data_IF_355510632730
#
_entry.id   IF_355510632730
#
_cell.length_a   1.000
_cell.length_b   1.000
_cell.length_c   1.000
_cell.angle_alpha   90.00
_cell.angle_beta   90.00
_cell.angle_gamma   90.00
#
_symmetry.space_group_name_H-M   'P 1'
#
loop_
_entity.id
_entity.type
_entity.pdbx_description
1 polymer ?
#
# COMPACT_ATOMS: atom_id res chain seq x y z
N UNK A 1 19.23 -34.92 32.86
CA UNK A 1 19.95 -33.84 33.39
C UNK A 1 21.46 -33.60 33.09
N UNK A 2 22.11 -34.97 33.61
CA UNK A 2 23.87 -35.42 33.99
C UNK A 2 24.19 -35.01 32.38
N UNK A 3 23.94 -34.67 31.30
CA UNK A 3 24.16 -34.97 29.68
C UNK A 3 24.74 -33.90 29.73
N UNK A 4 24.00 -32.55 30.19
CA UNK A 4 23.90 -31.39 29.82
C UNK A 4 25.26 -30.51 30.69
N UNK A 5 25.90 -30.06 30.35
CA UNK A 5 27.24 -29.18 31.03
C UNK A 5 27.23 -27.62 30.50
N UNK A 6 27.25 -26.75 31.84
CA UNK A 6 27.29 -25.46 31.72
C UNK A 6 28.70 -25.52 31.91
N UNK A 7 29.60 -24.42 30.81
CA UNK A 7 31.05 -23.81 31.08
C UNK A 7 31.47 -22.82 29.60
N UNK A 8 32.77 -23.01 29.49
CA UNK A 8 33.03 -22.14 28.46
C UNK A 8 32.99 -22.83 27.14
N UNK A 9 32.17 -21.76 26.22
CA UNK A 9 31.45 -21.85 25.03
C UNK A 9 32.55 -22.63 23.93
N UNK A 10 34.23 -22.05 24.02
CA UNK A 10 35.33 -22.75 23.70
C UNK A 10 35.70 -24.04 23.70
N UNK A 11 35.25 -24.73 25.00
CA UNK A 11 35.26 -26.32 25.30
C UNK A 11 34.42 -26.89 24.88
N UNK A 12 34.94 -28.07 24.07
CA UNK A 12 34.04 -29.22 23.04
C UNK A 12 33.30 -29.82 24.11
N UNK A 13 33.60 -30.21 25.17
CA UNK A 13 32.85 -30.81 26.30
C UNK A 13 31.34 -30.08 26.98
N UNK A 14 31.39 -28.64 26.92
CA UNK A 14 30.18 -27.58 27.39
C UNK A 14 28.98 -27.90 25.75
N UNK A 15 28.05 -28.24 26.45
CA UNK A 15 26.74 -27.64 25.87
C UNK A 15 26.61 -26.42 26.30
N UNK A 16 26.26 -25.60 27.04
CA UNK A 16 25.81 -24.16 27.52
C UNK A 16 26.50 -23.42 27.69
N UNK A 17 26.97 -22.49 26.93
CA UNK A 17 27.39 -21.13 27.33
C UNK A 17 26.74 -19.97 28.50
N UNK A 18 27.64 -19.15 28.79
CA UNK A 18 27.09 -18.11 29.88
C UNK A 18 26.10 -17.39 29.45
N UNK A 19 24.87 -16.85 29.83
CA UNK A 19 24.34 -15.30 29.87
C UNK A 19 25.28 -14.17 29.13
N UNK A 20 24.59 -13.45 28.31
CA UNK A 20 25.09 -12.68 27.49
C UNK A 20 25.77 -11.64 28.44
N UNK A 21 24.50 -11.09 29.63
CA UNK A 21 24.62 -9.88 30.29
C UNK A 21 24.12 -9.96 32.25
N UNK A 22 25.22 -9.82 32.92
CA UNK A 22 24.72 -9.54 34.47
C UNK A 22 23.12 -9.47 34.54
N UNK A 23 22.45 -8.55 34.21
CA UNK A 23 20.94 -8.25 33.76
C UNK A 23 20.52 -9.35 33.51
N UNK A 24 20.85 -10.03 32.85
CA UNK A 24 20.07 -10.58 32.17
C UNK A 24 20.29 -12.14 33.29
N UNK A 25 21.26 -12.54 34.01
CA UNK A 25 20.85 -13.76 35.44
C UNK A 25 20.30 -12.81 36.07
N UNK A 26 20.29 -11.86 37.10
CA UNK A 26 19.43 -10.93 38.03
C UNK A 26 18.06 -11.11 37.87
N UNK A 27 17.60 -10.83 36.07
CA UNK A 27 16.12 -11.25 35.56
C UNK A 27 16.20 -12.37 35.52
N UNK A 28 16.54 -13.53 35.37
CA UNK A 28 16.27 -14.88 36.02
C UNK A 28 16.06 -15.31 37.12
N UNK A 29 16.86 -14.73 37.98
CA UNK A 29 16.69 -14.89 39.40
C UNK A 29 15.60 -14.64 40.12
N UNK A 30 14.87 -13.33 39.75
CA UNK A 30 13.75 -12.39 40.25
C UNK A 30 12.49 -13.05 39.39
N UNK A 31 12.50 -13.76 38.73
CA UNK A 31 11.41 -15.07 37.54
C UNK A 31 11.26 -16.07 38.58
N UNK A 32 12.78 -16.73 39.15
CA UNK A 32 12.25 -18.08 39.90
C UNK A 32 12.07 -17.19 41.24
N UNK A 33 12.31 -16.32 41.69
CA UNK A 33 11.72 -15.76 43.06
C UNK A 33 10.53 -15.64 42.89
N UNK A 34 9.61 -14.46 42.03
CA UNK A 34 8.13 -14.40 41.60
C UNK A 34 7.55 -15.67 41.89
N UNK A 35 8.03 -16.74 40.71
CA UNK A 35 7.59 -17.97 40.70
C UNK A 35 7.36 -19.32 42.08
N UNK A 36 8.46 -18.96 42.59
CA UNK A 36 8.14 -19.67 43.76
C UNK A 36 7.91 -19.24 44.94
N UNK A 37 7.67 -17.38 44.95
CA UNK A 37 6.56 -17.00 45.76
C UNK A 37 4.95 -17.48 45.42
N UNK A 38 4.92 -17.94 44.16
CA UNK A 38 3.45 -18.36 44.25
C UNK A 38 3.53 -19.09 43.82
N UNK A 39 4.04 -20.40 44.55
CA UNK A 39 3.80 -21.97 45.15
C UNK A 39 4.37 -22.51 43.73
N UNK A 40 5.61 -22.19 42.71
CA UNK A 40 5.78 -23.07 41.74
C UNK A 40 7.01 -23.67 42.64
N UNK A 41 7.19 -25.27 42.17
CA UNK A 41 8.26 -25.79 42.48
C UNK A 41 9.65 -25.63 41.51
N UNK A 42 10.66 -25.83 41.82
CA UNK A 42 11.95 -26.21 41.04
C UNK A 42 12.18 -27.06 40.89
N UNK A 43 12.01 -27.65 39.64
CA UNK A 43 11.79 -29.49 39.45
C UNK A 43 13.86 -29.47 39.43
N UNK A 44 14.70 -28.82 39.06
CA UNK A 44 15.93 -28.72 39.15
C UNK A 44 16.86 -26.93 38.52
N UNK A 45 18.29 -27.03 39.03
CA UNK A 45 18.85 -26.01 38.73
C UNK A 45 18.14 -24.69 40.03
N UNK A 46 18.33 -23.89 39.06
CA UNK A 46 18.10 -22.51 39.56
C UNK A 46 18.94 -21.73 41.01
N UNK A 47 19.92 -22.06 40.80
CA UNK A 47 20.85 -20.95 41.41
C UNK A 47 22.26 -21.10 40.28
N UNK A 48 23.01 -19.43 40.80
CA UNK A 48 24.45 -19.09 39.94
C UNK A 48 25.31 -20.11 40.15
N UNK A 49 26.44 -19.75 39.17
CA UNK A 49 27.41 -20.26 39.43
C UNK A 49 28.94 -19.98 39.88
N UNK A 50 29.31 -19.52 40.89
CA UNK A 50 30.43 -18.30 41.00
C UNK A 50 31.67 -19.15 40.41
N UNK A 51 31.78 -20.69 40.32
CA UNK A 51 32.76 -20.96 40.04
C UNK A 51 33.89 -21.27 38.80
N UNK A 52 32.40 -20.62 37.44
CA UNK A 52 32.92 -20.73 36.46
C UNK A 52 32.45 -19.21 35.95
N UNK A 53 32.03 -18.12 36.92
CA UNK A 53 31.81 -16.54 36.39
C UNK A 53 30.56 -16.21 36.73
N UNK A 54 30.60 -14.85 36.84
CA UNK A 54 29.53 -14.15 37.47
C UNK A 54 27.71 -14.26 36.55
N UNK A 55 28.60 -14.64 35.21
CA UNK A 55 27.21 -14.69 34.22
C UNK A 55 26.86 -16.49 34.41
N UNK A 56 27.30 -17.14 34.46
CA UNK A 56 26.87 -18.20 34.76
C UNK A 56 25.56 -18.77 35.53
N UNK A 57 24.91 -19.39 35.01
CA UNK A 57 23.59 -20.02 35.69
C UNK A 57 23.65 -20.89 35.64
N UNK A 58 22.77 -22.32 36.72
CA UNK A 58 22.26 -23.29 36.01
C UNK A 58 20.84 -23.33 35.46
N UNK A 59 21.16 -24.46 34.52
CA UNK A 59 19.43 -24.83 33.54
C UNK A 59 18.75 -25.35 34.41
N UNK A 60 17.82 -24.17 34.57
CA UNK A 60 16.61 -24.38 35.40
C UNK A 60 15.23 -24.65 35.13
N UNK A 61 14.18 -25.70 35.52
CA UNK A 61 13.14 -25.99 35.18
C UNK A 61 12.29 -26.02 36.78
N UNK A 62 10.89 -25.03 36.10
CA UNK A 62 10.37 -24.51 37.52
C UNK A 62 8.56 -25.81 36.75
N UNK A 63 8.26 -26.02 37.81
CA UNK A 63 7.03 -26.44 37.67
C UNK A 63 5.75 -26.16 38.61
N UNK A 64 4.56 -26.42 37.75
CA UNK A 64 3.63 -25.80 38.81
C UNK A 64 3.58 -24.15 38.39
N UNK A 65 3.50 -24.03 36.81
CA UNK A 65 2.97 -22.62 36.41
C UNK A 65 1.82 -21.74 36.35
N UNK A 66 1.59 -21.10 36.74
CA UNK A 66 0.25 -20.16 36.65
C UNK A 66 -0.01 -18.48 35.94
N UNK A 67 -0.83 -18.48 35.40
CA UNK A 67 -0.73 -17.08 34.54
C UNK A 67 -0.81 -15.72 35.30
N UNK A 68 -0.66 -15.98 36.47
CA UNK A 68 -0.36 -14.82 37.06
C UNK A 68 1.67 -14.52 37.65
N UNK A 69 2.17 -15.36 37.07
CA UNK A 69 3.47 -15.49 37.50
C UNK A 69 4.73 -14.92 35.98
N UNK A 70 5.53 -13.80 36.57
CA UNK A 70 5.97 -13.28 36.17
C UNK A 70 6.69 -14.11 34.08
N UNK A 71 7.15 -15.52 34.79
CA UNK A 71 7.42 -16.03 34.03
C UNK A 71 6.70 -17.01 32.82
N UNK A 72 5.20 -16.81 33.24
CA UNK A 72 4.39 -17.01 32.08
C UNK A 72 3.81 -16.05 30.98
N UNK A 73 4.52 -14.66 31.60
CA UNK A 73 4.13 -13.27 30.73
C UNK A 73 5.11 -12.85 30.13
N UNK A 74 6.42 -12.31 30.55
CA UNK A 74 7.56 -12.20 29.77
C UNK A 74 8.21 -13.11 29.59
N UNK A 75 8.63 -12.76 28.40
CA UNK A 75 9.77 -13.59 26.89
C UNK A 75 11.30 -13.85 27.55
N UNK A 76 11.54 -14.67 27.63
CA UNK A 76 13.22 -14.67 28.38
C UNK A 76 13.93 -15.87 27.67
N UNK A 77 14.55 -14.84 26.56
CA UNK A 77 16.23 -15.97 26.05
C UNK A 77 16.85 -16.29 27.11
N UNK A 78 17.02 -17.18 28.03
CA UNK A 78 17.61 -17.31 28.85
C UNK A 78 17.21 -18.94 29.78
N UNK A 79 18.60 -19.63 30.21
CA UNK A 79 18.37 -20.69 30.98
C UNK A 79 17.47 -21.35 31.57
N UNK A 80 15.83 -20.98 31.34
CA UNK A 80 14.88 -21.06 31.95
C UNK A 80 14.02 -21.71 31.04
N UNK A 81 13.37 -22.87 32.13
CA UNK A 81 12.17 -23.63 31.55
C UNK A 81 10.82 -22.89 32.28
N UNK A 82 9.43 -23.25 31.87
CA UNK A 82 8.84 -23.19 32.81
C UNK A 82 7.76 -24.28 32.43
N UNK A 83 7.02 -25.14 32.92
CA UNK A 83 5.91 -26.15 32.77
C UNK A 83 4.78 -25.64 33.36
N UNK A 84 3.92 -25.33 32.57
CA UNK A 84 2.72 -25.38 32.84
C UNK A 84 1.56 -26.55 32.66
N UNK A 85 0.32 -27.47 33.19
CA UNK A 85 -0.45 -28.23 33.18
C UNK A 85 -1.59 -27.49 32.25
N UNK A 86 -1.86 -28.28 31.49
CA UNK A 86 -3.25 -27.74 31.03
C UNK A 86 -4.28 -28.82 30.65
N UNK A 87 -5.78 -28.80 30.69
CA UNK A 87 -6.54 -30.33 30.54
C UNK A 87 -6.97 -30.07 29.07
N UNK A 88 -7.54 -29.35 28.39
CA UNK A 88 -8.19 -28.95 26.92
C UNK A 88 -6.96 -28.31 26.17
N UNK A 89 -7.15 -28.87 24.83
CA UNK A 89 -6.00 -28.12 24.08
C UNK A 89 -6.73 -26.62 23.68
N UNK A 90 -8.22 -25.99 23.71
CA UNK A 90 -8.99 -24.43 24.20
C UNK A 90 -8.21 -23.90 24.86
N UNK A 91 -7.99 -24.45 26.35
CA UNK A 91 -7.40 -23.83 27.45
C UNK A 91 -5.75 -23.73 27.25
N UNK A 92 -5.15 -24.38 26.47
CA UNK A 92 -3.55 -24.05 26.29
C UNK A 92 -3.28 -23.32 25.48
N UNK A 93 -4.46 -23.35 24.22
CA UNK A 93 -4.12 -22.35 22.98
C UNK A 93 -4.49 -20.83 23.49
N UNK A 94 -5.55 -20.66 24.76
CA UNK A 94 -6.09 -19.15 25.31
C UNK A 94 -4.65 -18.94 26.00
N UNK A 95 -4.41 -19.77 26.78
CA UNK A 95 -3.03 -19.66 27.76
C UNK A 95 -1.64 -19.47 26.66
N UNK A 96 -1.35 -19.93 26.05
CA UNK A 96 -0.09 -19.60 24.66
C UNK A 96 -0.32 -18.19 24.24
N UNK A 97 -1.88 -17.76 23.87
CA UNK A 97 -2.22 -16.64 23.16
C UNK A 97 -2.02 -15.60 23.95
N UNK A 98 -2.32 -15.55 25.62
CA UNK A 98 -1.98 -14.73 26.25
C UNK A 98 -0.64 -13.92 26.70
N UNK A 99 0.26 -14.05 25.71
CA UNK A 99 1.86 -13.24 26.30
C UNK A 99 1.74 -12.30 24.97
N UNK A 100 2.63 -11.11 25.47
CA UNK A 100 2.63 -9.99 24.89
C UNK A 100 3.71 -9.85 23.45
N UNK A 101 4.17 -10.72 23.31
CA UNK A 101 5.20 -10.34 22.14
C UNK A 101 5.47 -11.06 20.96
N UNK A 102 4.49 -12.02 21.77
CA UNK A 102 4.00 -13.62 20.28
C UNK A 102 4.97 -14.10 19.34
N UNK A 103 6.05 -13.96 19.77
CA UNK A 103 7.17 -14.37 18.65
C UNK A 103 7.36 -15.80 18.02
N UNK A 104 7.32 -16.67 18.82
CA UNK A 104 7.09 -18.61 18.58
C UNK A 104 6.45 -19.08 19.21
N UNK A 105 5.91 -19.98 18.69
CA UNK A 105 5.19 -21.38 19.31
C UNK A 105 5.72 -22.35 18.69
N UNK A 106 5.75 -23.68 19.78
CA UNK A 106 6.14 -24.60 19.06
C UNK A 106 5.10 -25.40 19.81
N UNK A 107 4.28 -26.62 18.70
CA UNK A 107 3.22 -27.57 19.30
C UNK A 107 3.70 -28.57 18.64
N UNK A 108 4.02 -29.71 19.56
CA UNK A 108 4.15 -31.19 19.42
C UNK A 108 3.26 -32.16 19.47
N UNK A 109 2.55 -32.88 18.71
CA UNK A 109 1.45 -33.61 18.25
C UNK A 109 1.58 -34.74 17.54
N UNK A 110 0.85 -36.00 17.78
CA UNK A 110 1.10 -37.03 16.74
C UNK A 110 -0.65 -37.20 16.11
N UNK A 111 -1.04 -36.32 16.30
CA UNK A 111 -2.68 -35.75 15.63
C UNK A 111 -2.10 -34.83 14.35
N UNK A 112 -1.97 -35.17 13.54
CA UNK A 112 -2.45 -34.12 12.18
C UNK A 112 -3.70 -33.28 12.48
N UNK A 113 -4.96 -33.74 12.82
CA UNK A 113 -5.93 -32.82 12.84
C UNK A 113 -6.00 -31.38 13.78
N UNK A 114 -5.01 -32.53 14.81
CA UNK A 114 -4.63 -31.14 16.09
C UNK A 114 -3.46 -30.31 15.04
N UNK A 115 -2.54 -30.64 14.43
CA UNK A 115 -1.74 -29.49 13.91
C UNK A 115 -2.12 -28.81 13.18
N UNK A 116 -2.88 -28.53 12.37
CA UNK A 116 -4.12 -28.45 11.43
C UNK A 116 -4.52 -26.50 12.51
N UNK A 117 -5.83 -27.43 13.30
CA UNK A 117 -5.97 -26.00 13.71
C UNK A 117 -5.25 -25.51 15.11
N UNK A 118 -4.24 -26.25 15.58
CA UNK A 118 -2.95 -25.35 16.11
C UNK A 118 -2.51 -24.33 15.67
N UNK A 119 -2.37 -24.49 14.57
CA UNK A 119 -1.41 -23.56 13.39
C UNK A 119 -2.92 -22.86 13.34
N UNK A 120 -3.42 -22.57 12.84
CA UNK A 120 -4.67 -21.62 12.72
C UNK A 120 -5.43 -20.75 13.87
N UNK A 121 -5.06 -21.54 15.31
CA UNK A 121 -5.53 -21.04 16.42
C UNK A 121 -4.21 -20.17 16.94
N UNK A 122 -2.87 -20.53 16.85
CA UNK A 122 -2.17 -20.04 17.78
C UNK A 122 -1.61 -18.47 17.16
N UNK A 123 -2.20 -17.16 17.57
CA UNK A 123 -1.66 -16.39 17.60
C UNK A 123 -0.16 -16.03 17.50
N UNK A 124 0.50 -16.58 16.62
CA UNK A 124 2.43 -16.25 16.73
C UNK A 124 2.94 -16.16 15.60
N UNK A 125 3.90 -15.11 15.32
CA UNK A 125 4.56 -14.42 14.11
C UNK A 125 5.37 -15.85 13.54
N UNK A 126 5.71 -17.14 14.35
CA UNK A 126 5.86 -18.31 13.76
C UNK A 126 5.64 -19.49 14.79
N UNK A 127 4.66 -20.66 13.85
CA UNK A 127 4.64 -21.66 14.69
C UNK A 127 5.28 -23.08 14.41
N UNK A 128 6.26 -23.55 15.15
CA UNK A 128 6.47 -25.15 14.70
C UNK A 128 4.99 -25.98 14.54
N UNK A 129 5.50 -27.08 14.27
CA UNK A 129 4.70 -28.19 14.32
C UNK A 129 5.94 -29.04 14.42
N UNK A 130 5.89 -30.01 15.08
CA UNK A 130 6.82 -31.22 15.59
C UNK A 130 8.27 -30.90 15.52
N UNK A 131 8.74 -30.12 15.27
CA UNK A 131 10.18 -29.16 15.40
C UNK A 131 10.46 -28.99 16.50
N UNK A 132 11.56 -28.55 16.97
CA UNK A 132 12.50 -27.94 17.66
C UNK A 132 13.11 -27.15 17.22
N UNK A 133 13.25 -26.40 15.72
CA UNK A 133 13.68 -25.65 15.45
C UNK A 133 12.80 -24.68 14.44
N UNK A 134 12.72 -23.41 14.64
CA UNK A 134 12.21 -22.61 13.55
C UNK A 134 13.34 -22.01 13.21
N UNK A 135 13.65 -22.02 12.02
CA UNK A 135 14.52 -20.70 11.21
C UNK A 135 14.73 -21.89 9.71
N UNK A 136 13.79 -21.25 9.38
CA UNK A 136 13.69 -21.27 7.48
C UNK A 136 14.38 -19.41 6.64
N UNK A 137 15.24 -19.60 6.40
CA UNK A 137 15.26 -18.03 5.36
C UNK A 137 14.67 -17.72 4.59
N UNK A 138 13.41 -18.63 4.74
CA UNK A 138 12.48 -17.75 3.77
C UNK A 138 11.10 -17.94 4.19
N UNK A 139 11.42 -17.63 5.71
CA UNK A 139 10.31 -17.65 6.77
C UNK A 139 10.58 -16.16 7.41
N UNK A 140 9.22 -15.56 6.92
CA UNK A 140 9.35 -14.58 8.06
C UNK A 140 9.69 -13.83 9.57
N UNK A 141 10.09 -13.51 9.77
CA UNK A 141 10.63 -13.35 11.36
C UNK A 141 9.85 -12.43 12.29
N UNK A 142 9.42 -12.15 12.68
CA UNK A 142 8.20 -11.31 13.63
C UNK A 142 6.97 -11.32 14.42
N UNK A 143 7.25 -10.91 15.63
CA UNK A 143 5.47 -11.29 16.12
C UNK A 143 4.43 -10.26 15.39
N UNK A 144 2.98 -10.49 16.12
CA UNK A 144 2.08 -10.17 15.90
C UNK A 144 1.51 -8.97 17.44
N UNK A 145 1.77 -7.74 16.93
CA UNK A 145 1.76 -7.29 18.69
C UNK A 145 0.39 -7.30 18.77
N UNK A 146 -0.33 -6.81 19.94
CA UNK A 146 -0.94 -6.36 20.56
C UNK A 146 -1.54 -5.38 19.93
N UNK A 147 -3.05 -4.85 19.98
CA UNK A 147 -3.23 -2.89 18.95
C UNK A 147 -3.21 -2.98 17.60
N UNK A 148 -2.00 -3.81 16.78
CA UNK A 148 -1.76 -3.40 15.56
C UNK A 148 -3.30 -2.95 14.88
N UNK A 149 -4.44 -3.57 14.91
CA UNK A 149 -5.32 -2.89 14.61
C UNK A 149 -6.03 -1.48 14.67
N UNK A 150 -5.27 -1.38 16.11
CA UNK A 150 -5.62 0.33 16.79
C UNK A 150 -4.98 0.99 16.26
N UNK A 151 -3.48 0.93 16.46
CA UNK A 151 -2.31 1.55 15.24
C UNK A 151 -2.52 1.59 14.15
N UNK A 152 -2.94 1.04 13.14
CA UNK A 152 -3.12 0.83 11.83
C UNK A 152 -4.67 2.32 11.28
N UNK A 153 -5.20 1.91 12.72
CA UNK A 153 -6.59 3.19 12.51
C UNK A 153 -6.22 4.25 13.22
N UNK A 154 -4.73 4.76 14.10
CA UNK A 154 -4.45 5.96 14.61
C UNK A 154 -3.52 6.01 13.74
N UNK A 155 -2.96 5.54 12.57
CA UNK A 155 -2.48 5.51 11.52
C UNK A 155 -3.15 6.77 10.28
N UNK A 156 -4.45 6.08 10.67
CA UNK A 156 -5.26 6.68 8.79
C UNK A 156 -5.76 8.17 9.99
N UNK A 157 -6.47 7.79 10.77
CA UNK A 157 -6.80 9.29 12.29
C UNK A 157 -5.92 9.83 11.88
N UNK A 158 -4.83 9.75 11.78
CA UNK A 158 -3.58 11.41 11.51
C UNK A 158 -3.35 11.52 10.49
N UNK A 159 -3.31 10.81 9.13
CA UNK A 159 -3.45 11.37 7.89
C UNK A 159 -4.72 11.95 7.56
N UNK A 160 -5.99 11.59 8.55
CA UNK A 160 -7.30 12.03 8.02
C UNK A 160 -7.59 13.51 8.42
N UNK A 161 -6.82 13.71 9.98
CA UNK A 161 -6.52 14.94 10.27
C UNK A 161 -5.57 15.91 10.03
N UNK A 162 -5.10 15.71 9.43
CA UNK A 162 -3.60 16.11 8.47
C UNK A 162 -4.32 16.79 7.13
N UNK A 163 -5.58 16.10 6.62
CA UNK A 163 -6.08 16.70 5.61
C UNK A 163 -5.03 16.20 4.01
N UNK A 164 -6.01 16.31 3.16
CA UNK A 164 -5.41 16.00 1.65
C UNK A 164 -5.41 14.45 1.53
N UNK A 165 -6.37 13.93 -0.01
CA UNK A 165 -6.24 12.95 -0.51
C UNK A 165 -5.19 12.39 -1.07
N UNK A 166 -4.12 12.73 -1.56
CA UNK A 166 -3.25 12.28 -1.69
C UNK A 166 -1.83 11.69 -0.48
N UNK A 167 -2.05 12.81 0.41
CA UNK A 167 -1.70 12.18 1.55
C UNK A 167 -2.21 11.14 2.38
N UNK A 168 -3.28 10.71 2.16
CA UNK A 168 -4.02 9.80 3.22
C UNK A 168 -3.44 8.56 1.97
N UNK A 169 -3.65 8.69 0.74
CA UNK A 169 -3.33 7.47 -0.10
C UNK A 169 -2.06 7.00 -0.05
N UNK A 170 -0.88 7.96 -0.10
CA UNK A 170 0.74 8.04 -0.34
C UNK A 170 1.07 7.99 0.87
N UNK A 171 0.70 8.54 2.20
CA UNK A 171 1.36 8.68 3.03
C UNK A 171 0.98 7.83 4.64
N UNK A 172 -0.33 7.24 4.42
CA UNK A 172 -0.59 6.34 5.36
C UNK A 172 0.51 5.00 5.17
N UNK A 173 0.23 4.60 4.30
CA UNK A 173 1.17 3.29 3.94
C UNK A 173 1.38 3.02 2.81
N UNK A 174 2.36 2.15 2.45
CA UNK A 174 2.74 2.54 0.70
C UNK A 174 2.61 1.77 -0.51
N UNK A 175 1.39 0.78 0.41
CA UNK A 175 0.93 -0.26 -1.05
C UNK A 175 -0.50 -0.27 -0.93
N UNK A 176 -1.38 0.55 -0.53
CA UNK A 176 -3.16 1.06 -0.58
C UNK A 176 -2.77 1.34 -2.21
N UNK A 177 -2.20 1.44 -3.30
CA UNK A 177 -2.30 1.29 -4.50
C UNK A 177 -2.49 -0.31 -5.30
N UNK A 178 -1.67 -0.67 -4.85
CA UNK A 178 -1.46 -2.32 -5.65
C UNK A 178 -1.47 -3.42 -4.79
N UNK A 179 -1.56 -3.12 -3.17
CA UNK A 179 -2.06 -4.60 -2.28
C UNK A 179 -4.23 -3.98 -2.45
N UNK A 180 -4.56 -5.34 -2.53
CA UNK A 180 -6.12 -5.23 -2.09
C UNK A 180 -6.60 -5.61 -1.36
N UNK A 181 -5.62 -6.08 -0.22
CA UNK A 181 -6.25 -5.99 1.40
C UNK A 181 -5.84 -4.73 1.73
N UNK A 182 -4.68 -4.27 1.54
CA UNK A 182 -4.62 -3.19 2.34
C UNK A 182 -5.42 -1.35 2.12
N UNK A 183 -5.52 -1.83 0.48
CA UNK A 183 -6.43 -1.40 -0.33
C UNK A 183 -8.12 -1.10 0.55
N UNK A 184 -8.64 -2.05 0.54
CA UNK A 184 -9.67 -2.49 1.60
C UNK A 184 -10.01 -1.78 2.85
N UNK A 185 -9.00 -2.15 3.47
CA UNK A 185 -8.76 -1.64 4.50
C UNK A 185 -8.73 -0.54 4.74
N UNK A 186 -8.52 0.57 3.70
CA UNK A 186 -8.62 2.11 3.75
C UNK A 186 -9.79 2.35 3.40
N UNK A 187 -10.70 1.57 2.58
CA UNK A 187 -11.95 1.64 1.98
C UNK A 187 -13.09 1.28 3.31
N UNK A 188 -12.77 0.86 4.32
CA UNK A 188 -13.63 0.12 5.55
C UNK A 188 -12.98 1.44 6.48
N UNK A 189 -11.90 1.86 6.94
CA UNK A 189 -11.82 3.21 7.39
C UNK A 189 -12.35 4.29 6.47
N UNK A 190 -12.38 4.60 5.34
CA UNK A 190 -13.25 6.25 4.67
C UNK A 190 -14.82 5.54 5.12
N UNK A 191 -15.44 4.16 5.04
CA UNK A 191 -17.14 4.03 5.20
C UNK A 191 -17.42 4.81 6.76
N UNK A 192 -16.52 3.96 7.77
CA UNK A 192 -16.97 4.33 8.66
C UNK A 192 -16.91 5.44 9.21
N UNK A 193 -15.65 6.47 8.87
CA UNK A 193 -16.21 8.08 8.93
C UNK A 193 -17.42 8.52 8.23
N UNK A 194 -17.80 8.24 7.31
CA UNK A 194 -19.02 8.52 6.77
C UNK A 194 -20.10 8.02 7.79
N UNK A 195 -20.34 7.27 8.61
CA UNK A 195 -21.37 6.14 9.27
C UNK A 195 -21.31 7.51 10.33
N UNK A 196 -20.32 7.47 10.85
CA UNK A 196 -20.11 8.83 12.15
C UNK A 196 -20.33 10.62 11.85
N UNK A 197 -20.32 10.65 10.37
CA UNK A 197 -20.44 11.76 10.11
C UNK A 197 -21.66 12.42 9.48
N UNK A 198 -22.39 11.38 9.26
CA UNK A 198 -24.15 11.36 8.49
C UNK A 198 -25.09 10.58 8.78
N UNK A 199 -25.73 11.63 9.71
CA UNK A 199 -26.83 11.28 10.55
C UNK A 199 -27.77 10.77 9.75
N UNK A 200 -28.28 10.55 8.68
CA UNK A 200 -29.31 10.11 8.18
C UNK A 200 -28.99 8.67 7.62
N UNK A 201 -29.43 7.38 7.48
CA UNK A 201 -28.73 6.29 7.41
C UNK A 201 -28.75 5.89 6.35
N UNK A 202 -29.99 6.29 5.21
CA UNK A 202 -30.42 6.65 4.21
C UNK A 202 -29.26 7.18 2.95
N UNK A 203 -28.99 8.50 3.33
CA UNK A 203 -28.10 9.20 2.66
C UNK A 203 -26.46 8.27 2.85
N UNK A 204 -26.57 8.00 4.63
CA UNK A 204 -24.95 7.59 4.77
C UNK A 204 -24.99 6.15 3.46
N UNK A 205 -25.35 5.36 3.37
CA UNK A 205 -25.81 3.85 2.51
C UNK A 205 -25.81 4.71 0.97
N UNK A 206 -26.28 5.79 0.48
CA UNK A 206 -26.25 6.56 -0.32
C UNK A 206 -24.82 6.64 -0.86
N UNK A 207 -23.77 7.26 0.08
CA UNK A 207 -22.77 8.09 -0.17
C UNK A 207 -21.63 7.01 0.20
N UNK A 208 -21.54 5.91 0.62
CA UNK A 208 -20.26 5.04 1.10
C UNK A 208 -20.10 4.24 -0.48
N UNK A 209 -18.76 4.50 -0.59
CA UNK A 209 -18.00 3.58 -2.11
C UNK A 209 -18.16 2.49 -1.72
N UNK A 210 -18.30 1.52 -3.03
CA UNK A 210 -18.32 0.04 -3.19
C UNK A 210 -17.08 0.25 -4.36
N UNK A 211 -16.78 1.10 -5.05
CA UNK A 211 -15.37 0.56 -5.73
C UNK A 211 -14.26 0.50 -5.06
N UNK A 212 -13.32 -0.23 -5.04
CA UNK A 212 -11.59 0.57 -4.72
C UNK A 212 -11.49 1.89 -4.55
N UNK A 213 -10.81 1.81 -3.84
CA UNK A 213 -10.32 3.43 -3.44
C UNK A 213 -8.58 3.30 -4.35
N UNK A 214 -9.00 3.44 -5.92
CA UNK A 214 -7.83 3.92 -6.45
C UNK A 214 -8.27 4.41 -7.64
N UNK A 215 -9.17 5.99 -7.77
CA UNK A 215 -9.51 6.67 -8.34
C UNK A 215 -8.70 8.03 -7.82
N UNK A 216 -8.52 8.93 -8.60
CA UNK A 216 -8.14 10.31 -7.94
C UNK A 216 -8.25 10.61 -6.40
N UNK A 217 -7.22 10.49 -5.43
CA UNK A 217 -7.91 11.16 -3.96
C UNK A 217 -8.32 12.57 -4.27
N UNK A 218 -9.47 12.26 -3.29
CA UNK A 218 -10.53 12.96 -2.99
C UNK A 218 -10.36 14.13 -1.69
N UNK A 219 -10.29 15.17 -1.75
CA UNK A 219 -10.29 15.92 0.18
C UNK A 219 -11.23 17.05 -0.41
N UNK A 220 -12.17 17.58 0.61
CA UNK A 220 -12.98 18.12 1.06
C UNK A 220 -13.20 19.41 2.37
N UNK A 221 -13.73 19.75 2.60
CA UNK A 221 -13.98 21.07 3.57
C UNK A 221 -15.29 21.00 4.46
N UNK A 222 -15.92 19.45 4.40
CA UNK A 222 -17.20 19.64 4.56
C UNK A 222 -17.99 18.66 4.07
N UNK A 223 -17.99 17.78 2.99
CA UNK A 223 -19.14 17.22 2.10
C UNK A 223 -20.03 16.32 2.89
N UNK A 224 -19.41 15.55 3.63
CA UNK A 224 -20.22 14.71 4.01
C UNK A 224 -21.36 15.14 5.00
N UNK A 225 -20.91 16.48 5.45
CA UNK A 225 -21.60 17.17 7.06
C UNK A 225 -22.51 17.97 6.27
N UNK A 226 -22.26 18.09 5.06
CA UNK A 226 -23.41 19.10 3.72
C UNK A 226 -24.78 18.33 3.88
N UNK A 227 -24.33 16.85 3.65
CA UNK A 227 -25.85 15.80 4.27
C UNK A 227 -26.86 15.90 4.95
N UNK A 228 -26.27 16.65 6.12
CA UNK A 228 -26.61 16.78 7.44
C UNK A 228 -27.78 18.05 7.37
N UNK A 229 -27.68 18.53 6.05
CA UNK A 229 -28.43 19.77 6.58
C UNK A 229 -29.54 19.81 5.52
N UNK A 230 -30.74 20.30 6.48
CA UNK A 230 -32.47 20.12 5.78
C UNK A 230 -32.60 20.34 4.25
N UNK A 231 -31.81 21.10 3.80
CA UNK A 231 -31.75 21.57 2.49
C UNK A 231 -31.14 20.76 1.41
N UNK A 232 -30.33 19.72 1.98
CA UNK A 232 -29.55 19.12 1.15
C UNK A 232 -30.19 17.46 0.74
N UNK A 233 -29.95 16.96 -0.02
CA UNK A 233 -31.04 15.68 -0.49
C UNK A 233 -29.60 14.94 -1.47
N UNK A 234 -29.64 13.55 -1.33
CA UNK A 234 -29.25 12.70 -2.62
C UNK A 234 -29.80 11.50 -3.00
N UNK A 235 -29.27 11.02 -4.32
CA UNK A 235 -30.73 10.70 -4.90
C UNK A 235 -29.28 9.27 -5.32
N UNK A 236 -29.37 8.07 -4.83
CA UNK A 236 -28.43 6.76 -5.25
C UNK A 236 -29.22 6.55 -7.07
N UNK A 237 -28.02 7.04 -7.79
CA UNK A 237 -28.63 6.76 -9.30
C UNK A 237 -28.33 4.75 -9.32
N UNK A 238 -27.52 4.58 -8.69
CA UNK A 238 -27.49 2.87 -8.95
C UNK A 238 -29.20 1.92 -8.93
N UNK A 239 -29.49 2.41 -7.44
CA UNK A 239 -30.92 2.40 -6.93
C UNK A 239 -32.44 2.73 -7.66
N UNK A 240 -31.91 4.07 -8.41
CA UNK A 240 -33.22 4.62 -9.52
C UNK A 240 -32.59 5.05 -10.41
N UNK A 241 -32.62 5.26 -11.84
CA UNK A 241 -32.27 5.92 -13.03
C UNK A 241 -33.16 6.92 -13.40
N UNK A 242 -32.48 7.94 -14.16
CA UNK A 242 -33.25 9.19 -14.64
C UNK A 242 -33.60 8.58 -15.96
N UNK A 243 -34.76 8.59 -16.50
CA UNK A 243 -35.23 8.64 -17.47
C UNK A 243 -35.35 9.73 -18.57
N UNK A 244 -35.13 11.07 -18.18
CA UNK A 244 -35.01 12.66 -18.91
C UNK A 244 -35.20 13.72 -18.12
N UNK A 245 -35.04 14.25 -18.65
CA UNK A 245 -34.74 15.67 -18.72
C UNK A 245 -35.85 16.42 -18.89
N UNK A 246 -37.05 16.88 -18.27
CA UNK A 246 -38.36 17.62 -18.37
C UNK A 246 -38.00 19.33 -18.03
N UNK A 247 -38.85 20.13 -18.65
CA UNK A 247 -38.98 21.64 -18.31
C UNK A 247 -38.79 22.33 -16.69
N UNK A 248 -39.97 21.26 -16.14
CA UNK A 248 -39.55 21.33 -14.90
C UNK A 248 -38.60 20.68 -13.74
N UNK A 249 -37.60 19.81 -14.17
CA UNK A 249 -36.51 19.08 -13.47
C UNK A 249 -36.11 17.85 -14.33
N UNK A 250 -35.77 16.88 -13.09
CA UNK A 250 -35.48 15.38 -13.53
C UNK A 250 -36.84 14.35 -13.65
N UNK A 251 -37.10 14.02 -14.26
CA UNK A 251 -37.97 12.84 -14.25
C UNK A 251 -37.00 11.24 -13.80
N UNK A 252 -37.74 10.86 -12.89
CA UNK A 252 -36.55 9.57 -12.67
C UNK A 252 -37.80 8.36 -13.35
N UNK A 253 -37.18 6.93 -13.50
CA UNK A 253 -37.82 6.06 -14.36
C UNK A 253 -38.98 5.64 -13.14
N UNK A 254 -39.52 5.96 -12.02
CA UNK A 254 -40.32 5.58 -11.42
C UNK A 254 -41.61 6.71 -11.13
N UNK A 255 -41.43 7.15 -12.30
CA UNK A 255 -42.55 8.58 -12.86
C UNK A 255 -42.23 9.46 -11.68
N UNK A 256 -41.74 9.70 -10.40
CA UNK A 256 -41.00 10.92 -9.65
C UNK A 256 -40.62 12.04 -10.72
N UNK A 257 -41.09 13.01 -10.62
CA UNK A 257 -40.23 14.68 -10.86
C UNK A 257 -39.80 15.62 -9.64
N UNK A 258 -38.23 15.53 -9.86
CA UNK A 258 -37.45 16.11 -9.10
C UNK A 258 -37.54 17.72 -9.43
N UNK A 259 -38.02 18.76 -9.00
CA UNK A 259 -38.23 20.14 -9.75
C UNK A 259 -36.61 20.78 -9.72
N UNK A 260 -36.07 21.50 -10.43
CA UNK A 260 -34.91 21.79 -10.29
C UNK A 260 -35.03 23.40 -11.11
N UNK A 261 -34.73 24.61 -10.44
CA UNK A 261 -34.72 25.66 -11.39
C UNK A 261 -33.12 25.51 -12.10
N UNK A 262 -32.36 25.19 -11.56
CA UNK A 262 -30.96 25.13 -12.26
C UNK A 262 -30.60 23.63 -12.08
N UNK A 263 -29.97 23.07 -12.97
CA UNK A 263 -29.32 21.87 -13.41
C UNK A 263 -27.90 22.08 -13.50
N UNK A 264 -26.62 21.94 -12.54
CA UNK A 264 -25.41 21.43 -12.78
C UNK A 264 -24.45 20.37 -13.21
N UNK A 265 -24.09 20.67 -14.31
CA UNK A 265 -23.44 19.34 -14.99
C UNK A 265 -21.96 19.00 -14.27
N UNK A 266 -21.43 18.42 -13.12
CA UNK A 266 -20.40 18.22 -12.93
C UNK A 266 -19.49 16.69 -13.10
N UNK A 267 -19.80 16.75 -14.39
CA UNK A 267 -19.90 15.25 -15.38
C UNK A 267 -18.28 14.91 -15.49
N UNK A 268 -17.38 15.79 -15.45
CA UNK A 268 -16.06 15.62 -15.73
C UNK A 268 -16.01 16.14 -17.23
N UNK A 269 -14.44 15.50 -17.64
CA UNK A 269 -13.90 15.74 -19.15
C UNK A 269 -13.70 14.98 -20.11
N UNK A 270 -13.48 15.17 -20.75
CA UNK A 270 -12.68 14.44 -22.57
C UNK A 270 -11.28 14.61 -21.97
N UNK A 271 -10.65 14.22 -20.64
CA UNK A 271 -9.29 14.04 -20.28
C UNK A 271 -8.05 14.10 -21.19
N UNK A 272 -6.99 14.77 -21.33
CA UNK A 272 -6.36 14.54 -21.81
C UNK A 272 -6.04 14.95 -23.47
N UNK A 273 -6.44 13.71 -24.06
CA UNK A 273 -6.49 13.95 -25.58
C UNK A 273 -7.59 14.95 -26.41
N UNK A 274 -8.89 14.94 -24.75
CA UNK A 274 -10.01 15.43 -26.01
C UNK A 274 -10.23 16.75 -26.76
N UNK A 275 -9.13 17.75 -25.92
CA UNK A 275 -9.09 19.26 -26.88
C UNK A 275 -8.32 18.92 -28.32
N UNK A 276 -7.14 18.33 -28.42
CA UNK A 276 -6.75 17.75 -29.50
C UNK A 276 -7.33 17.45 -30.36
N UNK A 277 -8.66 16.34 -30.09
CA UNK A 277 -8.80 15.77 -31.27
C UNK A 277 -10.40 16.67 -31.68
N UNK A 278 -10.64 17.48 -31.12
CA UNK A 278 -11.75 18.43 -31.54
C UNK A 278 -10.54 19.33 -32.67
N UNK A 279 -9.84 19.42 -32.82
CA UNK A 279 -8.66 20.58 -33.80
C UNK A 279 -8.42 19.88 -34.90
N UNK A 280 -8.23 20.09 -36.17
CA UNK A 280 -7.74 20.06 -37.22
C UNK A 280 -6.08 19.95 -37.44
N UNK A 281 -5.25 19.00 -36.49
CA UNK A 281 -4.15 19.22 -36.38
C UNK A 281 -3.43 18.06 -37.34
N UNK A 282 -2.80 18.25 -38.14
CA UNK A 282 -1.92 17.42 -39.31
C UNK A 282 -0.42 17.22 -39.29
N UNK A 283 0.11 16.42 -39.30
CA UNK A 283 1.48 16.03 -39.67
C UNK A 283 1.92 15.80 -40.92
N UNK A 284 3.02 14.86 -41.21
CA UNK A 284 3.79 14.40 -42.09
C UNK A 284 2.97 13.88 -43.08
N UNK A 285 2.48 13.85 -44.54
CA UNK A 285 1.78 13.15 -45.24
C UNK A 285 0.55 13.60 -45.22
N UNK A 286 -0.16 14.69 -44.29
CA UNK A 286 -1.40 14.35 -43.83
C UNK A 286 -1.82 13.79 -43.14
N UNK A 287 -1.58 12.92 -42.43
CA UNK A 287 -1.63 12.29 -40.98
C UNK A 287 -2.52 13.50 -39.79
N UNK A 288 -3.55 13.15 -39.66
CA UNK A 288 -4.05 13.78 -38.59
C UNK A 288 -3.96 13.22 -37.26
N UNK A 289 -3.50 13.48 -36.04
CA UNK A 289 -3.48 13.76 -34.84
C UNK A 289 -4.48 12.53 -34.03
N UNK A 290 -6.11 12.60 -35.28
CA UNK A 290 -7.11 11.80 -34.97
C UNK A 290 -6.77 10.21 -35.27
N UNK A 291 -6.10 10.30 -36.31
CA UNK A 291 -5.07 8.92 -37.14
C UNK A 291 -4.16 8.13 -36.13
N UNK A 292 -3.60 9.44 -35.83
CA UNK A 292 -2.19 8.72 -34.81
C UNK A 292 -2.87 8.14 -33.56
N UNK A 293 -3.49 8.77 -32.94
CA UNK A 293 -4.21 8.31 -31.46
C UNK A 293 -5.46 7.13 -31.40
N UNK A 294 -5.66 6.97 -33.23
CA UNK A 294 -6.66 5.99 -33.40
C UNK A 294 -6.71 4.81 -32.26
N UNK A 295 -5.16 4.20 -31.77
CA UNK A 295 -5.43 3.17 -30.59
C UNK A 295 -5.11 3.48 -28.80
N UNK A 296 -5.78 4.74 -29.19
CA UNK A 296 -5.18 5.62 -27.44
C UNK A 296 -4.01 6.62 -27.77
N UNK A 297 -3.70 7.57 -26.77
CA UNK A 297 -3.21 8.54 -26.94
C UNK A 297 -2.06 8.49 -26.22
N UNK A 298 -0.69 8.93 -27.53
CA UNK A 298 0.41 8.71 -27.37
C UNK A 298 1.17 9.82 -27.69
N UNK A 299 2.45 10.09 -26.31
CA UNK A 299 3.36 10.63 -26.83
C UNK A 299 4.61 10.04 -25.60
N UNK A 300 5.48 10.64 -26.66
CA UNK A 300 6.73 11.05 -26.05
C UNK A 300 7.32 11.78 -24.72
N UNK A 301 7.47 11.54 -23.71
CA UNK A 301 7.53 12.56 -22.38
C UNK A 301 6.59 13.28 -22.28
N UNK A 302 4.80 13.02 -22.53
CA UNK A 302 4.29 14.14 -22.91
C UNK A 302 4.46 15.21 -24.16
N UNK A 303 5.46 15.04 -24.36
CA UNK A 303 5.59 16.43 -25.15
C UNK A 303 5.78 16.50 -26.73
N UNK A 304 6.09 15.42 -27.29
CA UNK A 304 6.27 15.26 -28.57
C UNK A 304 5.69 13.73 -29.43
N UNK A 305 5.00 13.91 -30.51
CA UNK A 305 4.75 13.00 -31.34
C UNK A 305 4.95 12.32 -32.96
N UNK A 306 5.10 11.25 -32.91
CA UNK A 306 5.86 11.20 -34.29
C UNK A 306 5.34 11.58 -35.21
N UNK A 307 5.80 11.86 -36.39
CA UNK A 307 4.94 12.25 -37.78
C UNK A 307 4.52 13.86 -37.31
N UNK A 308 4.70 14.82 -36.01
CA UNK A 308 4.21 16.03 -36.27
C UNK A 308 5.55 16.31 -35.65
N UNK A 309 6.78 17.18 -36.79
CA UNK A 309 7.58 17.98 -36.54
C UNK A 309 7.40 19.21 -36.04
N UNK A 310 8.19 19.88 -35.26
CA UNK A 310 8.22 21.19 -34.43
C UNK A 310 6.95 21.29 -33.61
N UNK A 311 5.86 19.81 -33.21
CA UNK A 311 4.99 20.41 -32.69
C UNK A 311 5.19 19.74 -31.23
N UNK A 312 5.58 20.95 -30.25
CA UNK A 312 5.15 20.26 -28.80
C UNK A 312 3.98 20.70 -27.92
N UNK A 313 4.07 19.56 -27.24
CA UNK A 313 2.64 19.50 -26.30
C UNK A 313 3.06 19.63 -24.91
N UNK A 314 2.40 20.44 -23.98
CA UNK A 314 2.24 20.69 -22.92
C UNK A 314 1.00 20.19 -22.09
N UNK A 315 1.48 19.31 -20.90
CA UNK A 315 0.48 18.53 -20.89
C UNK A 315 -0.22 17.57 -21.31
N UNK A 316 0.77 16.82 -22.05
CA UNK A 316 0.04 16.00 -23.27
C UNK A 316 0.07 14.63 -22.67
N UNK A 317 -0.64 13.56 -23.19
CA UNK A 317 -0.93 12.10 -22.87
C UNK A 317 0.71 11.40 -22.88
N UNK A 318 0.62 10.52 -21.14
CA UNK A 318 1.32 9.86 -21.00
C UNK A 318 2.73 10.75 -20.39
N UNK A 319 2.43 12.22 -19.17
CA UNK A 319 3.32 12.83 -18.74
C UNK A 319 3.13 12.28 -17.10
N UNK A 320 3.90 12.34 -16.43
CA UNK A 320 4.30 12.48 -15.32
C UNK A 320 2.60 12.50 -14.05
N UNK A 321 2.30 11.66 -12.93
CA UNK A 321 0.79 11.54 -12.57
C UNK A 321 1.18 12.47 -11.31
N UNK A 322 1.33 13.81 -11.54
CA UNK A 322 1.80 14.45 -10.25
C UNK A 322 1.45 15.98 -9.75
N UNK A 323 1.70 16.79 -9.11
CA UNK A 323 1.49 18.04 -9.21
C UNK A 323 1.81 18.57 -10.13
N UNK A 324 0.33 19.45 -11.05
CA UNK A 324 0.89 19.62 -12.56
C UNK A 324 1.21 21.11 -12.41
N UNK A 325 1.91 21.79 -11.86
CA UNK A 325 2.53 22.72 -12.05
C UNK A 325 4.13 22.68 -12.03
N UNK A 326 4.69 21.59 -10.92
CA UNK A 326 6.04 21.15 -11.63
C UNK A 326 6.12 20.24 -12.57
N UNK A 327 5.16 19.33 -13.15
CA UNK A 327 5.60 18.77 -14.16
C UNK A 327 5.49 19.16 -15.89
N UNK A 328 3.99 20.79 -15.41
CA UNK A 328 4.49 21.47 -16.54
C UNK A 328 5.71 22.43 -16.63
N UNK A 329 6.36 22.43 -15.62
CA UNK A 329 7.37 23.58 -15.34
C UNK A 329 9.00 22.41 -16.39
N UNK A 330 8.71 21.54 -15.62
CA UNK A 330 9.85 19.97 -15.94
C UNK A 330 9.87 20.04 -17.94
N UNK A 331 8.49 20.15 -18.43
CA UNK A 331 7.79 20.22 -19.61
C UNK A 331 8.54 21.09 -20.76
N UNK A 332 8.23 22.23 -19.76
CA UNK A 332 8.25 23.63 -20.61
C UNK A 332 10.36 23.59 -20.66
N UNK A 333 10.53 23.53 -19.58
CA UNK A 333 12.33 23.67 -19.39
C UNK A 333 12.99 22.43 -20.39
N UNK A 334 12.18 21.22 -20.95
CA UNK A 334 13.02 20.31 -21.68
C UNK A 334 12.32 20.81 -23.18
N UNK A 335 10.90 21.50 -23.58
CA UNK A 335 10.96 21.69 -24.77
C UNK A 335 11.81 23.09 -25.02
N UNK A 336 12.08 23.42 -24.23
CA UNK A 336 13.11 24.90 -24.51
C UNK A 336 14.20 24.36 -24.92
N UNK A 337 14.88 23.53 -24.17
CA UNK A 337 15.92 22.97 -24.42
C UNK A 337 15.91 22.29 -26.31
N UNK A 338 14.55 21.32 -26.32
CA UNK A 338 14.64 21.29 -27.54
C UNK A 338 14.77 22.33 -28.43
N UNK A 339 14.16 23.52 -28.41
CA UNK A 339 14.17 24.71 -29.17
C UNK A 339 15.37 25.13 -29.44
N UNK A 340 16.29 25.54 -28.40
CA UNK A 340 17.33 26.01 -28.32
C UNK A 340 18.00 24.78 -28.99
N UNK A 341 18.15 23.67 -29.29
CA UNK A 341 19.16 22.27 -30.07
C UNK A 341 18.71 22.76 -31.28
N UNK A 342 17.29 22.98 -31.66
CA UNK A 342 17.16 23.11 -33.08
C UNK A 342 17.52 24.37 -33.46
N UNK A 343 17.66 25.63 -32.92
CA UNK A 343 17.87 26.91 -33.59
C UNK A 343 19.62 26.69 -33.55
N UNK A 344 20.35 25.33 -32.24
CA UNK A 344 22.06 26.05 -32.72
C UNK A 344 22.20 24.69 -33.83
N UNK A 345 21.70 23.82 -34.07
CA UNK A 345 21.70 22.25 -34.86
C UNK A 345 21.18 21.65 -36.06
N UNK A 346 19.73 21.86 -35.36
CA UNK A 346 18.80 21.06 -36.74
C UNK A 346 17.55 21.58 -36.48
N UNK A 347 17.19 21.75 -37.43
CA UNK A 347 16.32 23.24 -37.99
C UNK A 347 14.47 22.53 -37.39
N UNK A 348 14.76 20.84 -37.84
CA UNK A 348 13.04 19.81 -37.47
C UNK A 348 13.74 18.96 -35.86
N UNK A 349 13.40 19.18 -34.74
CA UNK A 349 12.77 18.16 -33.98
C UNK A 349 11.38 17.59 -34.26
N UNK A 350 11.59 16.52 -34.31
CA UNK A 350 10.45 15.18 -34.62
C UNK A 350 11.04 14.14 -34.03
N UNK A 351 10.39 13.43 -32.92
CA UNK A 351 10.38 12.25 -32.50
C UNK A 351 10.66 10.60 -33.52
N UNK A 352 11.29 10.03 -33.09
CA UNK A 352 11.31 8.68 -33.85
C UNK A 352 10.00 7.73 -33.74
N UNK A 353 9.26 6.96 -34.19
CA UNK A 353 8.19 6.22 -34.10
C UNK A 353 8.73 4.86 -32.75
N UNK A 354 10.00 4.86 -32.66
CA UNK A 354 10.28 3.97 -32.05
C UNK A 354 10.54 4.46 -30.40
N UNK A 355 10.65 5.49 -30.15
CA UNK A 355 11.26 6.56 -29.08
C UNK A 355 9.90 6.82 -28.38
N UNK A 356 8.95 7.29 -29.28
CA UNK A 356 7.66 7.01 -28.87
C UNK A 356 6.93 5.75 -28.49
N UNK A 357 6.72 4.71 -29.12
CA UNK A 357 6.70 3.64 -28.71
C UNK A 357 7.60 2.79 -27.40
N UNK A 358 8.50 3.39 -27.26
CA UNK A 358 9.07 3.15 -25.53
C UNK A 358 8.85 3.93 -24.78
N UNK A 359 8.68 4.88 -24.83
CA UNK A 359 7.74 6.13 -24.21
C UNK A 359 6.67 5.22 -23.04
N UNK A 360 5.79 4.55 -24.44
CA UNK A 360 4.19 4.30 -24.16
C UNK A 360 5.01 3.06 -23.28
N UNK A 361 5.56 2.17 -23.79
CA UNK A 361 5.76 0.84 -23.34
C UNK A 361 6.13 1.19 -21.82
N UNK A 362 7.20 1.91 -21.33
CA UNK A 362 7.57 2.36 -20.15
C UNK A 362 6.22 2.60 -19.17
N UNK A 363 4.90 3.92 -19.70
CA UNK A 363 3.77 3.90 -19.05
C UNK A 363 3.11 2.83 -18.58
N UNK A 364 2.89 1.98 -19.99
CA UNK A 364 2.35 0.43 -19.85
C UNK A 364 2.77 -0.10 -18.78
N UNK A 365 4.17 -0.43 -18.48
CA UNK A 365 4.59 -1.07 -17.69
C UNK A 365 4.69 -0.78 -15.73
N UNK A 366 4.64 1.17 -15.95
CA UNK A 366 4.45 1.89 -14.51
C UNK A 366 3.25 1.31 -13.55
N UNK A 367 2.12 0.97 -14.63
CA UNK A 367 0.78 1.08 -14.16
C UNK A 367 0.12 -0.78 -13.59
N UNK A 368 1.14 -1.80 -14.27
CA UNK A 368 1.55 -3.30 -14.26
C UNK A 368 1.29 -3.43 -12.86
N UNK A 369 0.23 -4.21 -12.36
CA UNK A 369 0.04 -4.97 -10.97
C UNK A 369 -0.92 -3.40 -9.96
N UNK A 370 -0.85 -2.44 -10.25
CA UNK A 370 -1.90 -1.14 -9.98
C UNK A 370 -3.08 -1.41 -9.70
N UNK A 371 -3.97 -1.34 -8.85
CA UNK A 371 -5.14 -1.32 -8.32
C UNK A 371 -5.74 0.01 -9.18
N UNK A 372 -5.38 1.08 -9.94
CA UNK A 372 -5.82 2.26 -10.85
C UNK A 372 -6.18 1.71 -11.81
N UNK A 373 -5.61 0.41 -12.37
CA UNK A 373 -5.75 -0.13 -13.63
C UNK A 373 -7.20 -0.92 -13.83
N UNK A 374 -7.34 -1.67 -12.60
CA UNK A 374 -9.11 -2.18 -12.15
C UNK A 374 -10.02 -1.28 -11.83
N UNK A 375 -9.67 -0.06 -12.15
CA UNK A 375 -10.92 0.99 -11.06
C UNK A 375 -11.23 1.78 -12.83
N UNK A 376 -12.19 1.89 -12.65
CA UNK A 376 -13.01 2.37 -14.19
C UNK A 376 -12.94 4.02 -13.81
N UNK A 377 -12.29 4.96 -14.54
CA UNK A 377 -11.78 6.47 -13.92
C UNK A 377 -11.39 7.26 -15.44
N UNK A 378 -11.25 8.47 -15.58
CA UNK A 378 -10.80 9.45 -16.82
C UNK A 378 -9.26 8.96 -16.97
N UNK A 379 -8.48 8.38 -15.32
CA UNK A 379 -7.40 8.41 -15.73
C UNK A 379 -7.04 7.00 -17.05
N UNK A 380 -7.85 5.71 -17.19
CA UNK A 380 -7.45 5.62 -17.96
C UNK A 380 -8.21 5.61 -19.40
N UNK A 381 -9.10 6.73 -19.63
CA UNK A 381 -10.30 7.01 -20.71
C UNK A 381 -11.41 6.10 -20.24
N UNK A 382 -11.67 5.65 -19.47
CA UNK A 382 -12.88 5.10 -19.24
C UNK A 382 -13.99 5.70 -19.22
N UNK A 383 -13.69 6.82 -19.12
CA UNK A 383 -15.49 7.61 -18.36
C UNK A 383 -16.06 8.22 -19.65
N UNK A 384 -15.43 7.80 -20.96
CA UNK A 384 -16.06 8.39 -22.38
C UNK A 384 -16.41 7.22 -23.60
N UNK A 385 -17.37 7.32 -23.61
CA UNK A 385 -17.65 5.79 -24.76
C UNK A 385 -16.98 5.86 -25.79
N UNK A 386 -16.78 4.98 -26.15
CA UNK A 386 -15.73 4.17 -27.16
C UNK A 386 -14.53 4.75 -27.43
N UNK A 387 -13.98 5.43 -25.88
CA UNK A 387 -12.43 5.38 -26.06
C UNK A 387 -11.55 4.16 -25.69
N UNK A 388 -10.65 4.07 -26.06
CA UNK A 388 -9.79 2.51 -25.75
C UNK A 388 -9.37 3.42 -24.36
N UNK A 389 -9.22 1.83 -23.40
CA UNK A 389 -8.45 2.18 -22.40
C UNK A 389 -7.25 1.97 -21.98
N UNK A 390 -6.37 3.20 -22.10
CA UNK A 390 -4.55 3.32 -21.71
C UNK A 390 -4.49 4.03 -20.85
N UNK A 391 -3.00 3.96 -19.82
CA UNK A 391 -2.68 4.75 -19.19
C UNK A 391 -2.38 6.17 -19.71
N UNK A 392 -3.18 7.10 -19.13
CA UNK A 392 -2.89 8.60 -19.88
C UNK A 392 -1.71 9.38 -19.08
N UNK A 393 -1.41 8.45 -18.28
CA UNK A 393 0.04 9.30 -17.34
C UNK A 393 0.84 8.16 -17.03
N UNK A 394 2.25 8.45 -16.65
CA UNK A 394 3.36 7.84 -16.66
C UNK A 394 3.27 7.67 -15.23
N UNK A 395 3.03 6.61 -14.06
CA UNK A 395 3.42 6.80 -12.98
C UNK A 395 4.20 6.17 -11.96
N UNK A 396 5.55 6.18 -12.69
CA UNK A 396 6.52 6.12 -11.83
C UNK A 396 7.04 7.43 -11.48
N UNK A 397 6.50 8.75 -11.32
CA UNK A 397 6.71 10.15 -10.29
C UNK A 397 7.76 10.65 -10.90
N UNK A 398 7.48 12.31 -10.22
CA UNK A 398 8.45 13.48 -11.09
C UNK A 398 10.08 13.31 -11.10
N UNK A 399 10.35 12.55 -10.19
CA UNK A 399 11.60 12.17 -9.85
C UNK A 399 12.30 11.75 -10.93
N UNK A 400 11.68 10.46 -11.40
CA UNK A 400 12.44 9.56 -12.93
C UNK A 400 11.79 10.06 -14.15
N UNK A 401 11.17 10.97 -13.81
CA UNK A 401 10.74 11.89 -15.41
C UNK A 401 11.48 13.04 -15.42
N UNK A 402 11.88 13.54 -14.52
CA UNK A 402 12.48 14.46 -14.47
C UNK A 402 14.45 14.23 -14.73
N UNK A 403 14.82 13.17 -14.14
CA UNK A 403 15.93 12.46 -14.63
C UNK A 403 15.85 11.30 -15.50
N UNK A 404 14.65 11.36 -16.44
CA UNK A 404 15.01 11.00 -18.19
C UNK A 404 14.84 12.11 -18.77
N UNK A 405 14.12 13.60 -18.55
CA UNK A 405 14.63 14.40 -19.15
C UNK A 405 15.61 14.83 -19.37
N UNK A 406 16.50 15.01 -17.90
CA UNK A 406 17.76 15.46 -18.20
C UNK A 406 18.93 14.39 -19.21
N UNK A 407 18.61 13.40 -18.56
CA UNK A 407 19.25 12.22 -19.53
C UNK A 407 19.53 12.23 -21.15
N UNK A 408 18.01 12.62 -21.52
CA UNK A 408 17.36 13.05 -22.77
C UNK A 408 18.74 14.19 -22.76
N UNK A 409 18.12 15.26 -22.47
CA UNK A 409 19.39 16.31 -23.25
C UNK A 409 20.76 16.18 -23.20
N UNK A 410 21.39 15.39 -22.06
CA UNK A 410 22.67 15.50 -21.71
C UNK A 410 23.10 14.59 -23.18
N UNK A 411 22.12 13.74 -23.48
CA UNK A 411 22.79 12.87 -24.61
C UNK A 411 22.21 13.72 -25.97
N UNK A 412 21.59 14.69 -26.22
CA UNK A 412 21.45 15.14 -27.33
C UNK A 412 20.29 15.13 -27.94
N UNK A 413 19.33 14.99 -27.39
CA UNK A 413 18.39 14.13 -27.81
C UNK A 413 17.87 12.99 -28.54
N UNK A 414 18.45 11.23 -27.95
CA UNK A 414 18.80 10.32 -28.91
C UNK A 414 17.34 10.05 -29.19
N UNK A 415 16.14 10.30 -28.72
CA UNK A 415 14.91 10.15 -29.37
C UNK A 415 14.03 10.86 -29.97
N UNK A 416 14.98 12.02 -30.90
CA UNK A 416 14.62 13.02 -32.21
C UNK A 416 15.75 12.62 -32.46
N UNK A 417 15.31 11.63 -33.54
CA UNK A 417 16.70 11.41 -34.96
C UNK A 417 16.59 12.92 -35.64
N UNK A 418 17.88 13.47 -35.99
CA UNK A 418 18.14 13.78 -37.12
C UNK A 418 17.70 13.37 -38.08
N UNK A 419 16.60 14.27 -38.99
CA UNK A 419 16.13 13.90 -40.47
C UNK A 419 17.49 14.20 -40.93
N UNK A 420 17.79 13.36 -42.05
CA UNK A 420 18.84 13.44 -42.87
C UNK A 420 18.24 13.95 -43.64
N UNK A 421 19.17 15.35 -43.73
CA UNK A 421 19.20 16.57 -44.90
C UNK A 421 18.42 16.37 -46.43
N UNK A 422 18.03 15.59 -46.67
CA UNK A 422 17.72 14.67 -47.71
C UNK A 422 16.04 14.38 -48.35
N UNK A 423 15.48 15.12 -47.68
CA UNK A 423 13.88 14.83 -47.47
C UNK A 423 13.37 15.85 -47.75
N UNK A 424 13.23 16.77 -48.48
CA UNK A 424 12.70 18.48 -48.89
C UNK A 424 11.90 17.79 -50.04
#
# INVERSE_FOLDING_TARGET
MNKLKVGDGANGSTTHGPIATRAGVDKVEEHIRDAVGKNASILTGGQRIPNLGDKFFQLTVLGGINDSMKVAQEEMFRPLAALAKFKTEDEAIKRANNVEVRLASYAMTTDLARSHRLSEKLDFGMVALNTGTISDWAAPFGGVPPGYREMVNENYDKVWYQGNGFRFMFSAFEDLTDDRAANEEACNFIRSKIDDIVKDPRKAHALKPRDLYARRPLCDSGYYQTFNRDNVDIVDLRETSIEQIVPEGIQMKDGTIRQLDVLIFATSFDAMEGNYLRINIAGHGGKTIQKHWQHGATAYGAIACAGFPNMFLVAGPQGAFANFPVVIESEVDFITECILHAESKQRIMEVTPTAEQQWSDICDKSVEGSLFKETLSWIFGANMKGRQTRPKFYFGGVKYYRDWARKEIAAGFPGFNAGDGSSR
#
